data_IF_776330060746
#
_entry.id   IF_776330060746
#
_cell.length_a   1.000
_cell.length_b   1.000
_cell.length_c   1.000
_cell.angle_alpha   90.00
_cell.angle_beta   90.00
_cell.angle_gamma   90.00
#
_symmetry.space_group_name_H-M   'P 1'
#
loop_
_entity.id
_entity.type
_entity.pdbx_description
1 polymer ?
#
# COMPACT_ATOMS: atom_id res chain seq x y z
N UNK A 1 -9.43 10.30 50.14
CA UNK A 1 -9.10 9.01 48.87
C UNK A 1 -10.40 9.73 47.80
N UNK A 2 -9.60 10.15 46.46
CA UNK A 2 -10.70 10.64 45.44
C UNK A 2 -11.51 9.51 45.02
N UNK A 3 -12.56 9.04 44.58
CA UNK A 3 -13.24 8.22 44.40
C UNK A 3 -12.85 8.19 42.67
N UNK A 4 -12.77 6.74 41.83
CA UNK A 4 -11.91 6.69 40.54
C UNK A 4 -13.16 7.01 39.80
N UNK A 5 -14.82 7.14 39.53
CA UNK A 5 -15.66 7.21 39.40
C UNK A 5 -16.49 7.40 38.20
N UNK A 6 -15.88 8.72 37.79
CA UNK A 6 -16.14 9.63 36.70
C UNK A 6 -15.50 9.81 35.76
N UNK A 7 -15.18 8.37 35.33
CA UNK A 7 -14.81 8.49 33.63
C UNK A 7 -16.18 8.42 33.19
N UNK A 8 -16.53 9.29 32.50
CA UNK A 8 -17.38 9.88 31.73
C UNK A 8 -17.85 9.02 30.46
N UNK A 9 -18.40 8.02 30.13
CA UNK A 9 -18.87 7.71 28.70
C UNK A 9 -18.69 8.77 27.59
N UNK A 10 -17.96 8.83 27.20
CA UNK A 10 -17.90 10.16 25.72
C UNK A 10 -19.10 9.43 25.09
N UNK A 11 -19.56 10.56 24.57
CA UNK A 11 -21.08 9.67 24.15
C UNK A 11 -19.94 9.18 22.62
N UNK A 12 -20.36 7.96 22.47
CA UNK A 12 -19.60 7.47 20.99
C UNK A 12 -20.46 8.21 19.84
N UNK A 13 -19.93 9.17 19.35
CA UNK A 13 -20.07 10.06 18.18
C UNK A 13 -21.07 9.02 17.06
N UNK A 14 -21.86 9.25 17.13
CA UNK A 14 -23.25 8.73 16.02
C UNK A 14 -22.77 8.85 14.57
N UNK A 15 -22.88 7.77 13.74
CA UNK A 15 -22.71 8.21 12.25
C UNK A 15 -23.79 9.38 11.66
N UNK A 16 -23.16 10.47 11.02
CA UNK A 16 -24.45 11.25 10.41
C UNK A 16 -24.38 10.80 9.01
N UNK A 17 -25.59 10.89 8.38
CA UNK A 17 -26.04 10.24 7.22
C UNK A 17 -25.05 10.75 6.03
N UNK A 18 -24.14 11.96 6.19
CA UNK A 18 -23.45 12.14 4.91
C UNK A 18 -21.93 11.88 4.88
N UNK A 19 -21.70 10.97 6.69
CA UNK A 19 -20.55 10.41 6.38
C UNK A 19 -19.78 9.34 5.42
N UNK A 20 -20.67 8.46 4.81
CA UNK A 20 -20.55 7.67 4.03
C UNK A 20 -19.88 7.92 2.87
N UNK A 21 -20.93 9.57 2.34
CA UNK A 21 -20.96 9.89 0.76
C UNK A 21 -19.37 11.04 0.93
N UNK A 22 -19.12 11.64 1.85
CA UNK A 22 -17.96 11.86 1.64
C UNK A 22 -16.97 11.37 1.74
N UNK A 23 -16.94 9.83 2.68
CA UNK A 23 -15.91 9.12 2.68
C UNK A 23 -15.92 8.38 1.39
N UNK A 24 -16.72 8.18 0.65
CA UNK A 24 -16.58 7.25 -0.79
C UNK A 24 -16.24 8.24 -1.79
N UNK A 25 -16.43 9.87 -1.84
CA UNK A 25 -15.86 11.25 -2.72
C UNK A 25 -14.51 11.14 -2.60
N UNK A 26 -14.24 10.85 -1.31
CA UNK A 26 -12.55 10.99 -0.69
C UNK A 26 -12.01 10.15 -1.58
N UNK A 27 -12.82 8.47 -1.12
CA UNK A 27 -11.99 7.43 -1.64
C UNK A 27 -12.00 7.55 -3.05
N UNK A 28 -12.96 7.50 -4.25
CA UNK A 28 -13.25 7.97 -5.57
C UNK A 28 -12.30 8.85 -6.16
N UNK A 29 -12.09 9.98 -5.27
CA UNK A 29 -11.00 10.99 -5.66
C UNK A 29 -9.58 10.30 -5.75
N UNK A 30 -9.41 9.66 -4.53
CA UNK A 30 -7.78 8.57 -4.13
C UNK A 30 -7.84 7.82 -5.52
N UNK A 31 -8.71 6.98 -5.66
CA UNK A 31 -9.02 6.11 -6.78
C UNK A 31 -8.57 6.67 -7.94
N UNK A 32 -9.20 7.94 -8.86
CA UNK A 32 -9.16 8.62 -10.03
C UNK A 32 -7.31 8.67 -10.08
N UNK A 33 -7.09 9.32 -8.80
CA UNK A 33 -5.77 9.54 -8.81
C UNK A 33 -4.82 8.65 -9.15
N UNK A 34 -4.77 7.02 -8.51
CA UNK A 34 -4.44 6.18 -8.45
C UNK A 34 -4.50 5.82 -10.31
N UNK A 35 -5.48 5.97 -10.70
CA UNK A 35 -5.92 5.43 -12.13
C UNK A 35 -5.21 6.46 -13.43
N UNK A 36 -5.12 7.49 -12.83
CA UNK A 36 -3.87 8.72 -13.84
C UNK A 36 -2.61 8.53 -13.15
N UNK A 37 -2.39 8.26 -12.19
CA UNK A 37 -0.94 7.85 -12.10
C UNK A 37 -0.67 6.98 -12.39
N UNK A 38 -1.13 5.54 -12.31
CA UNK A 38 -0.48 4.36 -13.32
C UNK A 38 -0.84 4.44 -14.43
N UNK A 39 -1.64 5.50 -15.20
CA UNK A 39 -1.47 5.39 -16.46
C UNK A 39 -0.12 6.01 -17.28
N UNK A 40 0.13 6.95 -15.99
CA UNK A 40 1.38 7.93 -16.92
C UNK A 40 2.53 7.30 -16.32
N UNK A 41 2.37 5.87 -15.48
CA UNK A 41 3.69 5.14 -15.15
C UNK A 41 3.79 4.04 -16.40
N UNK A 42 2.58 3.58 -16.76
CA UNK A 42 2.27 2.27 -17.16
C UNK A 42 3.34 2.82 -18.64
N UNK A 43 2.99 3.92 -19.24
CA UNK A 43 4.06 4.73 -20.26
C UNK A 43 5.55 4.63 -20.20
N UNK A 44 5.60 4.71 -18.96
CA UNK A 44 7.31 4.46 -18.98
C UNK A 44 7.59 3.17 -19.24
N UNK A 45 9.20 3.50 -20.33
CA UNK A 45 9.77 2.28 -20.65
C UNK A 45 10.46 1.26 -19.09
N UNK A 46 10.72 2.16 -18.17
CA UNK A 46 11.17 1.49 -16.91
C UNK A 46 9.92 0.85 -16.25
N UNK A 47 8.77 0.88 -16.80
CA UNK A 47 7.69 0.18 -15.88
C UNK A 47 7.58 -1.65 -15.82
N UNK A 48 8.41 -1.88 -17.06
CA UNK A 48 8.50 -3.33 -16.87
C UNK A 48 9.90 -3.85 -16.45
N UNK A 49 10.64 -2.72 -16.47
CA UNK A 49 12.14 -2.86 -15.88
C UNK A 49 12.31 -2.19 -14.29
N UNK A 50 11.90 -2.90 -13.10
CA UNK A 50 12.14 -1.90 -11.92
C UNK A 50 13.65 -2.00 -11.52
N UNK A 51 14.00 -0.52 -11.32
CA UNK A 51 15.47 -0.04 -10.95
C UNK A 51 15.92 -0.52 -9.58
N UNK A 52 16.94 -0.51 -9.35
CA UNK A 52 17.55 -0.61 -7.68
C UNK A 52 16.64 -1.54 -6.57
N UNK A 53 16.27 -0.71 -6.12
CA UNK A 53 15.24 -1.40 -5.15
C UNK A 53 13.97 -2.24 -5.22
N UNK A 54 13.17 -1.79 -5.96
CA UNK A 54 12.42 -2.51 -6.69
C UNK A 54 12.79 -3.74 -7.37
N UNK A 55 13.94 -3.46 -8.63
CA UNK A 55 14.59 -4.42 -9.28
C UNK A 55 15.15 -5.84 -8.25
N UNK A 56 16.02 -5.21 -7.02
CA UNK A 56 15.58 -6.22 -5.90
C UNK A 56 14.41 -7.13 -5.50
N UNK A 57 13.72 -6.61 -5.13
CA UNK A 57 12.65 -7.63 -5.11
C UNK A 57 11.61 -8.04 -5.85
N UNK A 58 11.98 -7.52 -7.20
CA UNK A 58 11.25 -8.02 -8.19
C UNK A 58 12.01 -9.66 -8.36
N UNK A 59 13.27 -9.57 -8.60
CA UNK A 59 14.07 -10.90 -8.09
C UNK A 59 13.96 -11.77 -7.66
N UNK A 60 14.13 -11.09 -6.32
CA UNK A 60 13.60 -12.04 -4.87
C UNK A 60 12.08 -12.97 -5.05
N UNK A 61 11.06 -11.83 -5.71
CA UNK A 61 9.85 -12.50 -6.00
C UNK A 61 9.81 -14.00 -7.16
N UNK A 62 10.30 -13.08 -8.21
CA UNK A 62 10.60 -13.91 -9.42
C UNK A 62 11.10 -15.24 -9.35
N UNK A 63 12.05 -15.31 -8.29
CA UNK A 63 13.41 -16.60 -7.77
C UNK A 63 12.71 -17.49 -7.14
N UNK A 64 11.79 -17.08 -6.27
CA UNK A 64 10.59 -17.89 -5.00
C UNK A 64 9.80 -19.08 -5.71
N UNK A 65 9.19 -17.54 -7.00
CA UNK A 65 8.12 -18.58 -7.54
C UNK A 65 8.66 -19.42 -9.09
N UNK A 66 9.73 -19.39 -9.40
CA UNK A 66 10.18 -20.01 -10.03
C UNK A 66 11.35 -21.15 -9.95
N UNK A 67 11.59 -20.87 -8.67
CA UNK A 67 12.58 -22.14 -7.65
C UNK A 67 14.45 -21.58 -8.54
N UNK A 68 14.20 -20.31 -9.67
CA UNK A 68 15.71 -20.21 -10.25
C UNK A 68 16.49 -18.59 -9.88
N UNK A 69 17.27 -18.79 -8.92
CA UNK A 69 18.16 -17.53 -8.21
C UNK A 69 19.13 -17.43 -9.09
N UNK A 70 19.16 -17.54 -10.76
CA UNK A 70 20.03 -16.75 -11.28
C UNK A 70 19.95 -15.51 -10.98
N UNK A 71 20.97 -14.49 -10.79
CA UNK A 71 21.16 -13.07 -10.73
C UNK A 71 20.91 -12.17 -12.76
N UNK A 72 20.41 -11.44 -12.77
CA UNK A 72 20.10 -10.93 -13.62
C UNK A 72 21.46 -10.38 -14.25
N UNK A 73 21.47 -10.15 -15.66
CA UNK A 73 22.82 -10.16 -16.57
C UNK A 73 23.42 -8.82 -15.99
N UNK A 74 24.89 -8.86 -15.49
CA UNK A 74 25.28 -7.65 -15.40
C UNK A 74 25.26 -7.10 -13.36
N UNK A 75 24.29 -7.86 -12.78
CA UNK A 75 24.31 -7.22 -11.64
C UNK A 75 24.51 -8.50 -10.82
N UNK A 76 25.79 -7.94 -9.17
CA UNK A 76 26.11 -8.49 -8.90
C UNK A 76 25.28 -9.61 -7.88
N UNK A 77 25.55 -11.20 -7.48
CA UNK A 77 24.57 -12.64 -7.00
C UNK A 77 24.43 -11.23 -5.24
N UNK A 78 23.24 -11.25 -4.93
CA UNK A 78 23.03 -10.65 -3.77
C UNK A 78 22.96 -11.89 -2.66
N UNK A 79 23.11 -13.22 -3.11
CA UNK A 79 22.93 -14.37 -2.64
C UNK A 79 22.16 -14.60 -1.55
N UNK A 80 20.62 -14.08 -1.86
CA UNK A 80 19.47 -14.20 -1.18
C UNK A 80 19.52 -15.30 -0.18
N UNK A 81 19.18 -16.75 -1.35
CA UNK A 81 19.14 -17.95 -0.79
C UNK A 81 20.44 -18.31 0.44
N UNK A 82 21.77 -17.76 0.55
CA UNK A 82 22.69 -18.18 1.16
C UNK A 82 23.31 -17.31 2.96
N UNK A 83 22.35 -15.91 2.37
CA UNK A 83 22.96 -14.96 3.59
C UNK A 83 20.80 -14.55 3.88
N UNK A 84 20.89 -15.00 5.23
CA UNK A 84 19.91 -14.57 5.94
C UNK A 84 19.81 -13.39 6.33
N UNK A 85 18.32 -12.62 5.79
CA UNK A 85 18.30 -11.20 6.46
C UNK A 85 18.87 -9.35 6.01
N UNK A 86 19.46 -9.99 4.71
CA UNK A 86 19.88 -8.74 4.00
C UNK A 86 18.34 -7.52 4.22
N UNK A 87 17.72 -8.40 3.68
CA UNK A 87 16.40 -6.95 3.52
C UNK A 87 15.16 -7.91 4.41
N UNK A 88 13.92 -7.14 5.00
CA UNK A 88 12.86 -8.00 5.71
C UNK A 88 12.53 -8.93 4.39
N UNK A 89 11.96 -9.58 4.75
CA UNK A 89 11.31 -10.72 3.33
C UNK A 89 9.66 -10.42 3.17
N UNK A 90 9.25 -10.02 3.91
CA UNK A 90 7.62 -9.57 4.23
C UNK A 90 7.41 -8.96 2.50
N UNK A 91 8.08 -7.85 2.00
CA UNK A 91 7.71 -7.58 0.79
C UNK A 91 7.70 -8.11 -0.44
N UNK A 92 8.79 -8.81 -0.89
CA UNK A 92 9.42 -9.63 -2.00
C UNK A 92 8.65 -11.08 -1.42
N UNK A 93 7.69 -11.57 -0.55
CA UNK A 93 6.72 -12.73 -0.14
C UNK A 93 5.70 -12.32 -0.90
N UNK A 94 5.46 -11.19 0.11
CA UNK A 94 3.53 -10.46 -0.68
C UNK A 94 3.69 -10.34 -2.80
N UNK A 95 4.66 -10.49 -2.94
CA UNK A 95 4.95 -10.08 -4.15
C UNK A 95 4.79 -11.30 -5.13
N UNK A 96 5.67 -11.95 -4.33
CA UNK A 96 5.54 -13.42 -5.12
C UNK A 96 4.33 -14.07 -4.97
N UNK A 97 3.70 -13.99 -4.10
CA UNK A 97 1.90 -14.79 -3.94
C UNK A 97 1.07 -13.75 -5.42
N UNK A 98 1.64 -12.26 -5.58
CA UNK A 98 1.23 -11.68 -6.66
C UNK A 98 1.67 -12.42 -7.99
N UNK A 99 2.38 -12.85 -8.35
CA UNK A 99 3.53 -13.48 -9.32
C UNK A 99 2.76 -14.69 -9.45
N UNK A 100 3.06 -15.52 -8.74
CA UNK A 100 2.44 -16.67 -8.57
C UNK A 100 0.95 -16.93 -9.11
N UNK A 101 0.04 -15.56 -8.86
CA UNK A 101 -1.36 -15.55 -9.25
C UNK A 101 -1.55 -15.29 -11.08
N UNK A 102 -0.52 -14.28 -11.28
CA UNK A 102 -0.86 -13.34 -12.54
C UNK A 102 0.34 -13.70 -13.49
N UNK A 103 0.89 -14.55 -13.42
CA UNK A 103 2.04 -15.14 -13.87
C UNK A 103 3.27 -13.81 -14.14
N UNK A 104 3.91 -13.17 -13.22
CA UNK A 104 4.53 -12.14 -12.78
C UNK A 104 4.37 -10.27 -13.12
N UNK A 105 2.98 -10.08 -13.41
CA UNK A 105 2.80 -8.96 -14.17
C UNK A 105 2.82 -8.09 -12.87
N UNK A 106 3.88 -6.88 -13.48
CA UNK A 106 4.07 -5.77 -12.67
C UNK A 106 2.78 -4.79 -12.75
N UNK A 107 1.73 -4.81 -13.32
CA UNK A 107 0.85 -4.13 -13.27
C UNK A 107 -0.24 -4.87 -12.21
N UNK A 108 -0.46 -6.39 -12.55
CA UNK A 108 -1.37 -6.66 -11.75
C UNK A 108 -0.41 -6.11 -10.13
N UNK A 109 0.99 -6.13 -9.46
CA UNK A 109 1.42 -5.52 -8.32
C UNK A 109 1.15 -4.18 -8.23
N UNK A 110 1.17 -3.25 -8.83
CA UNK A 110 0.84 -2.28 -8.83
C UNK A 110 -0.63 -1.91 -8.58
N UNK A 111 -1.51 -2.67 -8.95
CA UNK A 111 -3.08 -2.36 -9.27
C UNK A 111 -3.35 -3.02 -7.65
N UNK A 112 -2.57 -3.81 -7.12
CA UNK A 112 -3.39 -4.34 -5.80
C UNK A 112 -2.43 -3.45 -5.01
N UNK A 113 -1.31 -2.83 -4.89
CA UNK A 113 -0.38 -2.08 -4.11
C UNK A 113 -1.42 -0.61 -4.01
N UNK A 114 -2.09 -0.11 -4.72
CA UNK A 114 -2.95 0.52 -5.27
C UNK A 114 -3.68 1.00 -4.05
N UNK A 115 -4.79 -0.26 -4.73
CA UNK A 115 -6.02 -0.71 -3.69
C UNK A 115 -5.47 -0.99 -2.28
N UNK A 116 -4.75 -1.64 -1.74
CA UNK A 116 -4.16 -1.66 -0.83
C UNK A 116 -4.31 -0.50 -0.03
N UNK A 117 -3.76 0.41 -0.55
CA UNK A 117 -3.43 2.24 -0.13
C UNK A 117 -4.90 2.34 -0.10
N UNK A 118 -5.57 2.46 -0.88
CA UNK A 118 -7.17 2.85 -0.73
C UNK A 118 -7.50 2.59 0.52
N UNK A 119 -7.48 1.00 0.53
CA UNK A 119 -8.24 0.40 1.94
C UNK A 119 -7.78 1.09 2.98
N UNK A 120 -6.37 1.41 2.57
CA UNK A 120 -5.65 2.27 4.28
C UNK A 120 -5.91 3.22 4.45
N UNK A 121 -6.26 4.53 3.36
CA UNK A 121 -7.23 5.54 3.41
C UNK A 121 -8.57 5.19 4.43
N UNK A 122 -9.16 4.24 3.80
CA UNK A 122 -10.28 3.42 4.51
C UNK A 122 -10.28 3.53 5.83
N UNK A 123 -9.36 2.83 6.52
CA UNK A 123 -8.71 2.37 7.81
C UNK A 123 -8.75 3.33 8.21
N UNK A 124 -7.81 4.40 7.94
CA UNK A 124 -7.42 5.73 8.39
C UNK A 124 -8.67 6.72 9.29
N UNK A 125 -9.51 6.51 8.46
CA UNK A 125 -11.03 6.80 8.57
C UNK A 125 -11.39 6.31 9.93
N UNK A 126 -11.75 5.18 10.04
CA UNK A 126 -11.80 4.16 10.66
C UNK A 126 -11.19 4.66 12.09
N UNK A 127 -9.87 4.99 12.22
CA UNK A 127 -8.98 4.72 13.04
C UNK A 127 -9.30 6.20 13.49
N UNK A 128 -8.75 7.31 12.97
CA UNK A 128 -9.05 8.99 13.27
C UNK A 128 -10.23 8.72 13.98
N UNK A 129 -11.40 8.57 13.04
CA UNK A 129 -12.84 8.72 13.78
C UNK A 129 -12.97 8.19 15.43
N UNK A 130 -12.43 7.00 15.73
CA UNK A 130 -12.77 6.27 16.82
C UNK A 130 -11.57 7.06 18.29
N UNK A 131 -10.79 7.88 17.24
CA UNK A 131 -9.63 8.13 18.34
C UNK A 131 -9.97 9.63 18.52
N UNK A 132 -10.29 10.32 17.56
CA UNK A 132 -10.55 11.77 17.58
C UNK A 132 -11.51 12.50 17.10
N UNK A 133 -12.24 11.64 16.77
CA UNK A 133 -14.06 12.08 16.06
C UNK A 133 -14.25 12.58 14.90
N UNK A 134 -14.61 12.61 14.48
CA UNK A 134 -15.42 12.52 12.64
C UNK A 134 -14.26 12.99 12.01
N UNK A 135 -14.07 14.46 12.38
CA UNK A 135 -13.15 15.34 11.10
C UNK A 135 -11.77 15.22 11.09
N UNK A 136 -11.26 14.69 12.18
CA UNK A 136 -9.67 13.87 12.31
C UNK A 136 -10.22 12.60 11.33
N UNK A 137 -11.18 11.63 11.50
CA UNK A 137 -10.97 10.64 10.41
C UNK A 137 -11.63 10.99 9.12
N UNK A 138 -11.90 12.09 8.96
CA UNK A 138 -12.38 12.70 7.21
C UNK A 138 -10.55 13.10 6.63
N UNK A 139 -10.43 13.89 7.51
CA UNK A 139 -8.77 14.46 7.08
C UNK A 139 -7.83 13.40 7.21
N UNK A 140 -7.69 12.41 7.82
CA UNK A 140 -6.85 10.99 7.50
C UNK A 140 -6.97 10.28 6.13
N UNK A 141 -8.11 9.99 6.07
CA UNK A 141 -8.72 9.69 5.44
C UNK A 141 -8.00 10.25 3.96
N UNK A 142 -8.73 11.28 3.61
CA UNK A 142 -8.09 12.42 2.93
C UNK A 142 -7.06 12.58 2.26
N UNK A 143 -5.98 12.91 3.60
CA UNK A 143 -4.74 13.03 3.41
C UNK A 143 -3.65 11.68 2.83
N UNK A 144 -4.16 10.30 3.38
CA UNK A 144 -3.66 8.99 3.06
C UNK A 144 -4.32 8.76 1.38
N UNK A 145 -5.58 9.20 1.01
CA UNK A 145 -5.97 8.86 -0.23
C UNK A 145 -4.93 9.95 -1.24
N UNK A 146 -4.80 10.96 -0.82
CA UNK A 146 -4.00 12.36 -1.82
C UNK A 146 -2.80 12.42 -1.52
N UNK A 147 -2.11 12.02 -0.44
CA UNK A 147 -0.77 12.58 -0.34
C UNK A 147 0.27 12.05 -1.46
N UNK A 148 1.03 12.63 -2.07
CA UNK A 148 2.01 12.12 -3.11
C UNK A 148 2.91 10.84 -2.63
N UNK A 149 3.13 11.07 -1.43
CA UNK A 149 3.94 10.03 -1.18
C UNK A 149 3.44 8.64 -1.12
N UNK A 150 2.51 8.34 -0.71
CA UNK A 150 1.36 7.43 -0.92
C UNK A 150 1.13 7.12 -2.07
N UNK A 151 0.98 7.75 -3.02
CA UNK A 151 0.96 7.47 -4.32
C UNK A 151 1.91 6.87 -5.35
N UNK A 152 3.01 7.50 -5.23
CA UNK A 152 4.47 7.10 -5.91
C UNK A 152 4.35 6.14 -5.39
N UNK A 153 4.97 5.45 -3.69
CA UNK A 153 5.24 4.32 -3.67
C UNK A 153 4.24 3.17 -3.56
N UNK A 154 3.03 3.36 -3.90
CA UNK A 154 2.17 2.75 -4.43
C UNK A 154 2.46 1.67 -5.85
N UNK A 155 2.94 3.46 -6.77
CA UNK A 155 3.43 2.91 -8.04
C UNK A 155 4.46 2.60 -8.50
N UNK A 156 5.47 1.88 -7.37
CA UNK A 156 6.95 1.56 -7.72
C UNK A 156 6.97 0.05 -7.49
#
# INVERSE_FOLDING_TARGET
>A
MRSRADRGEEPVERRRPGDGLLLGAILLLGLVLRLFYLREIAADPTFEYPLRDAGFHDYWARALVSGDWTPPHGQPDPRIPHVPFLRPPGYPYFLAGIYALTGGSHLAARIVQMLLGLLGAGLAYRLGRVLLGRAAGLFLAAFCATSWVALFYEGD
#
